data_IF_553704590603
#
_entry.id   IF_553704590603
#
_cell.length_a   1.000
_cell.length_b   1.000
_cell.length_c   1.000
_cell.angle_alpha   90.00
_cell.angle_beta   90.00
_cell.angle_gamma   90.00
#
_symmetry.space_group_name_H-M   'P 1'
#
loop_
_entity.id
_entity.type
_entity.pdbx_description
1 polymer ?
#
# COMPACT_ATOMS: atom_id res chain seq x y z
N UNK A 1 20.15 -19.33 3.43
CA UNK A 1 19.13 -18.19 3.18
C UNK A 1 19.08 -16.88 2.54
N UNK A 2 18.48 -17.27 1.11
CA UNK A 2 18.16 -16.63 0.24
C UNK A 2 17.21 -15.10 1.05
N UNK A 3 18.14 -14.05 1.19
CA UNK A 3 17.32 -12.69 1.72
C UNK A 3 15.99 -12.48 0.03
N UNK A 4 15.01 -12.56 0.32
CA UNK A 4 14.28 -12.06 -0.57
C UNK A 4 14.34 -10.51 -0.68
N UNK A 5 14.67 -10.07 -1.47
CA UNK A 5 14.46 -8.51 -1.19
C UNK A 5 13.09 -8.78 -1.06
N UNK A 6 12.59 -7.10 -0.51
CA UNK A 6 10.55 -7.02 -0.84
C UNK A 6 11.18 -5.73 -1.32
N UNK A 7 10.38 -6.19 -2.39
CA UNK A 7 9.66 -4.66 -3.29
C UNK A 7 8.81 -4.44 -2.68
N UNK A 8 9.08 -2.90 -2.36
CA UNK A 8 8.11 -1.88 -1.79
C UNK A 8 7.39 -0.59 -3.01
N UNK A 9 8.07 -1.14 -3.96
CA UNK A 9 7.52 0.47 -5.03
C UNK A 9 6.24 -0.16 -4.92
N UNK A 10 5.57 1.41 -5.41
CA UNK A 10 3.57 1.59 -5.35
C UNK A 10 3.69 2.15 -6.56
N UNK A 11 3.10 2.10 -7.47
CA UNK A 11 2.95 2.78 -9.09
C UNK A 11 2.22 4.23 -8.42
N UNK A 12 2.88 5.13 -9.11
CA UNK A 12 2.35 6.74 -8.56
C UNK A 12 1.08 6.87 -8.69
N UNK A 13 0.09 6.47 -9.26
CA UNK A 13 -1.39 6.52 -9.40
C UNK A 13 -1.59 5.67 -8.41
N UNK A 14 -1.10 4.96 -7.84
CA UNK A 14 -1.72 4.25 -6.46
C UNK A 14 -1.18 5.04 -5.39
N UNK A 15 -0.03 5.13 -5.65
CA UNK A 15 0.75 6.66 -4.29
C UNK A 15 -0.88 7.79 -3.82
N UNK A 16 -0.75 8.25 -5.37
CA UNK A 16 -1.94 9.47 -5.04
C UNK A 16 -3.44 9.00 -4.65
N UNK A 17 -3.54 8.05 -5.04
CA UNK A 17 -5.11 6.98 -5.04
C UNK A 17 -5.07 7.17 -3.66
N UNK A 18 -3.94 6.32 -2.92
CA UNK A 18 -4.13 5.84 -1.48
C UNK A 18 -3.96 6.99 -0.97
N UNK A 19 -2.76 8.00 -1.04
CA UNK A 19 -2.84 9.26 -0.40
C UNK A 19 -3.37 10.23 0.06
N UNK A 20 -4.56 10.29 -1.14
CA UNK A 20 -5.44 11.53 -0.92
C UNK A 20 -6.22 10.61 0.14
N UNK A 21 -7.12 9.38 -0.63
CA UNK A 21 -7.86 8.30 0.43
C UNK A 21 -7.52 8.75 2.13
N UNK A 22 -6.11 8.91 2.37
CA UNK A 22 -5.81 8.55 3.75
C UNK A 22 -4.83 10.12 4.34
N UNK A 23 -5.41 11.39 3.69
CA UNK A 23 -4.99 12.47 3.94
C UNK A 23 -6.06 13.16 4.66
N UNK A 24 -5.71 13.59 5.83
CA UNK A 24 -6.18 14.50 6.65
C UNK A 24 -5.62 15.57 7.39
N UNK A 25 -6.88 16.59 7.47
CA UNK A 25 -5.44 18.07 7.52
C UNK A 25 -5.58 17.91 8.94
N UNK A 26 -6.33 17.44 9.92
CA UNK A 26 -6.06 17.20 11.65
C UNK A 26 -5.12 15.87 11.76
N UNK A 27 -4.92 14.98 10.85
CA UNK A 27 -3.35 14.22 11.55
C UNK A 27 -1.96 14.58 11.27
N UNK A 28 -1.97 14.02 12.57
CA UNK A 28 -0.30 14.51 13.19
C UNK A 28 0.77 13.80 12.23
N UNK A 29 0.68 12.54 11.56
CA UNK A 29 1.48 11.94 10.84
C UNK A 29 2.44 12.79 9.76
N UNK A 30 3.55 12.71 9.85
CA UNK A 30 4.53 12.75 9.14
C UNK A 30 4.81 12.48 7.67
N UNK A 31 5.47 13.28 6.82
CA UNK A 31 5.53 12.18 5.72
C UNK A 31 5.90 11.12 5.09
N UNK A 32 6.97 10.92 6.33
CA UNK A 32 7.91 9.52 6.03
C UNK A 32 6.49 8.39 6.61
N UNK A 33 6.32 8.64 7.47
CA UNK A 33 4.65 7.61 8.02
C UNK A 33 3.81 7.66 7.19
N UNK A 34 3.49 8.40 6.15
CA UNK A 34 2.42 8.85 5.12
C UNK A 34 2.74 7.54 4.00
N UNK A 35 4.12 7.76 3.43
CA UNK A 35 4.66 6.95 2.57
C UNK A 35 4.42 5.55 3.49
N UNK A 36 4.91 5.31 4.44
CA UNK A 36 5.10 3.94 4.93
C UNK A 36 3.51 3.11 4.66
N UNK A 37 2.22 4.05 5.40
CA UNK A 37 0.91 3.56 4.96
C UNK A 37 0.43 3.48 3.45
N UNK A 38 0.89 3.96 2.86
CA UNK A 38 0.62 4.10 1.33
C UNK A 38 1.25 2.74 0.91
N UNK A 39 2.43 2.34 1.58
CA UNK A 39 2.95 0.88 1.01
C UNK A 39 2.33 0.00 1.71
N UNK A 40 2.06 -0.20 2.68
CA UNK A 40 0.86 -1.13 3.23
C UNK A 40 -0.25 -1.35 2.91
N UNK A 41 -1.08 -0.26 2.43
CA UNK A 41 -2.69 -0.34 1.80
C UNK A 41 -2.60 -0.87 0.54
N UNK A 42 -1.31 -0.61 0.14
CA UNK A 42 -1.43 -1.19 -0.91
C UNK A 42 -1.04 -2.45 -1.12
N UNK A 43 -0.08 -2.58 -0.32
CA UNK A 43 -0.14 -4.55 -0.50
C UNK A 43 -1.12 -4.89 0.42
N UNK A 44 -1.75 -4.63 1.19
CA UNK A 44 -3.26 -5.49 1.41
C UNK A 44 -4.40 -5.38 0.33
N UNK A 45 -4.19 -4.05 -0.39
CA UNK A 45 -5.25 -4.48 -1.75
C UNK A 45 -4.39 -5.50 -2.94
N UNK A 46 -3.06 -5.50 -2.91
CA UNK A 46 -3.06 -6.82 -3.82
C UNK A 46 -3.26 -8.00 -3.47
N UNK A 47 -3.06 -8.24 -1.76
CA UNK A 47 -3.12 -9.59 -1.42
C UNK A 47 -4.82 -9.99 -1.22
N UNK A 48 -6.00 -9.02 -0.97
CA UNK A 48 -7.64 -9.26 -1.74
C UNK A 48 -7.58 -9.54 -2.65
N UNK A 49 -6.99 -8.89 -4.05
CA UNK A 49 -6.79 -9.58 -5.19
C UNK A 49 -6.65 -10.46 -5.84
N UNK A 50 -5.25 -11.01 -4.74
CA UNK A 50 -5.35 -12.33 -5.05
C UNK A 50 -5.90 -13.11 -4.11
N UNK A 51 -6.52 -13.02 -3.10
CA UNK A 51 -7.56 -13.90 -2.35
C UNK A 51 -8.57 -13.99 -3.15
N UNK A 52 -9.20 -13.02 -3.72
CA UNK A 52 -10.45 -13.11 -4.74
C UNK A 52 -10.37 -13.86 -5.79
N UNK A 53 -9.12 -13.88 -6.43
CA UNK A 53 -8.70 -14.37 -7.56
C UNK A 53 -8.53 -16.64 -7.08
N UNK A 54 -8.50 -16.42 -6.05
CA UNK A 54 -8.13 -18.01 -5.56
C UNK A 54 -9.58 -18.54 -4.46
N UNK A 55 -10.36 -17.71 -4.56
CA UNK A 55 -11.71 -17.84 -3.79
C UNK A 55 -13.18 -18.07 -5.10
N UNK A 56 -12.64 -17.49 -5.86
CA UNK A 56 -13.28 -17.79 -7.36
C UNK A 56 -12.86 -19.20 -8.37
N UNK A 57 -12.51 -20.09 -8.00
CA UNK A 57 -12.16 -21.44 -8.22
C UNK A 57 -13.01 -22.43 -7.48
#
# INVERSE_FOLDING_TARGET
>A
MVEKEMNLEVEDDKKEEIGNAITSEDSPVGIDAKKTHIIIINKLIEIEKRLDKLEKK
#
